data_IF_096894937421
#
_entry.id   IF_096894937421
#
_cell.length_a   1.000
_cell.length_b   1.000
_cell.length_c   1.000
_cell.angle_alpha   90.00
_cell.angle_beta   90.00
_cell.angle_gamma   90.00
#
_symmetry.space_group_name_H-M   'P 1'
#
loop_
_entity.id
_entity.type
_entity.pdbx_description
1 polymer ?
#
# COMPACT_ATOMS: atom_id res chain seq x y z
N UNK A 1 19.02 0.18 15.82
CA UNK A 1 17.76 -0.38 16.32
C UNK A 1 16.45 0.53 15.69
N UNK A 2 15.97 0.43 14.60
CA UNK A 2 14.93 1.48 15.00
C UNK A 2 13.50 1.33 15.77
N UNK A 3 13.22 2.78 15.83
CA UNK A 3 12.31 2.71 17.17
C UNK A 3 10.73 2.68 16.33
N UNK A 4 10.20 1.44 17.01
CA UNK A 4 8.71 1.75 16.26
C UNK A 4 7.33 2.95 16.68
N UNK A 5 8.84 4.07 17.01
CA UNK A 5 7.52 5.37 17.48
C UNK A 5 7.84 6.56 16.01
N UNK A 6 8.80 5.71 14.87
CA UNK A 6 9.01 6.65 13.56
C UNK A 6 7.79 6.38 13.22
N UNK A 7 6.61 6.55 13.27
CA UNK A 7 5.74 6.88 12.34
C UNK A 7 5.40 8.65 12.92
N UNK A 8 5.89 9.23 11.79
CA UNK A 8 6.38 10.17 12.14
C UNK A 8 4.91 10.74 11.70
N UNK A 9 4.14 11.49 12.88
CA UNK A 9 2.66 12.07 12.25
C UNK A 9 2.41 12.99 11.09
N UNK A 10 2.12 12.56 9.70
CA UNK A 10 1.77 13.11 8.47
C UNK A 10 2.90 12.39 7.72
N UNK A 11 2.82 11.54 8.30
CA UNK A 11 3.79 10.38 6.87
C UNK A 11 2.85 9.04 6.93
N UNK A 12 1.41 9.07 7.51
CA UNK A 12 0.82 7.51 7.47
C UNK A 12 0.71 7.20 6.36
N UNK A 13 -0.02 8.59 5.80
CA UNK A 13 -0.82 8.27 4.43
C UNK A 13 0.25 8.34 3.29
N UNK A 14 1.26 8.50 3.64
CA UNK A 14 2.67 8.09 2.36
C UNK A 14 2.82 7.19 2.61
N UNK A 15 2.87 6.55 4.09
CA UNK A 15 3.22 4.96 3.83
C UNK A 15 2.14 4.01 3.60
N UNK A 16 0.58 4.47 3.58
CA UNK A 16 -0.41 3.29 2.88
C UNK A 16 -0.23 3.44 1.68
N UNK A 17 -0.25 4.28 1.24
CA UNK A 17 -0.28 4.94 -0.45
C UNK A 17 1.32 4.00 -1.21
N UNK A 18 1.97 3.47 -0.17
CA UNK A 18 3.47 3.23 -0.52
C UNK A 18 3.04 1.77 -0.53
N UNK A 19 2.19 1.30 0.70
CA UNK A 19 2.35 -0.10 1.04
C UNK A 19 1.31 -0.43 -0.16
N UNK A 20 0.13 0.09 -0.36
CA UNK A 20 -0.17 -0.71 -1.98
C UNK A 20 -0.08 0.02 -3.35
N UNK A 21 0.95 0.79 -3.15
CA UNK A 21 1.67 0.81 -4.63
C UNK A 21 2.87 -0.13 -5.01
N UNK A 22 2.93 -1.17 -3.82
CA UNK A 22 3.92 -2.12 -3.52
C UNK A 22 3.12 -3.34 -4.18
N UNK A 23 1.94 -3.41 -3.79
CA UNK A 23 0.95 -4.67 -3.62
C UNK A 23 1.26 -4.42 -5.92
N UNK A 24 0.15 -3.49 -5.96
CA UNK A 24 -0.05 -3.00 -7.27
C UNK A 24 1.30 -3.14 -8.54
N UNK A 25 2.33 -2.95 -7.72
CA UNK A 25 3.42 -3.22 -8.41
C UNK A 25 3.85 -5.05 -8.32
N UNK A 26 3.78 -5.42 -7.36
CA UNK A 26 4.13 -6.82 -7.65
C UNK A 26 2.99 -7.56 -8.59
N UNK A 27 1.94 -6.98 -8.63
CA UNK A 27 1.07 -7.89 -9.41
C UNK A 27 1.41 -7.46 -10.96
N UNK A 28 1.50 -6.19 -11.27
CA UNK A 28 1.62 -5.62 -12.75
C UNK A 28 2.94 -6.47 -12.93
N UNK A 29 3.95 -6.55 -12.35
CA UNK A 29 5.27 -7.08 -12.71
C UNK A 29 4.78 -8.88 -12.87
N UNK A 30 4.45 -9.79 -11.97
CA UNK A 30 3.68 -10.83 -12.39
C UNK A 30 2.93 -11.02 -13.56
N UNK A 31 1.97 -10.12 -14.07
CA UNK A 31 1.28 -10.13 -15.38
C UNK A 31 2.25 -9.80 -16.42
N UNK A 32 3.09 -9.07 -16.37
CA UNK A 32 4.16 -8.90 -17.06
C UNK A 32 5.06 -9.72 -17.52
N UNK A 33 4.96 -10.76 -16.60
CA UNK A 33 6.16 -11.69 -16.63
C UNK A 33 4.84 -12.95 -17.54
N UNK A 34 3.88 -12.87 -17.01
CA UNK A 34 3.56 -14.02 -17.89
C UNK A 34 2.98 -13.90 -19.00
N UNK A 35 2.66 -12.19 -19.62
CA UNK A 35 2.28 -12.28 -21.12
C UNK A 35 3.29 -12.66 -22.28
N UNK A 36 4.75 -12.93 -22.11
CA UNK A 36 5.14 -14.03 -23.16
C UNK A 36 5.13 -15.24 -23.21
N UNK A 37 4.17 -16.10 -22.24
CA UNK A 37 3.65 -17.58 -21.99
C UNK A 37 2.63 -17.55 -22.73
N UNK A 38 1.82 -16.44 -23.13
CA UNK A 38 0.49 -16.79 -23.20
C UNK A 38 -0.06 -16.21 -24.97
N UNK A 39 -0.74 -16.46 -25.78
CA UNK A 39 -1.31 -16.58 -26.74
C UNK A 39 -2.24 -16.13 -27.18
N UNK A 40 -2.81 -15.58 -28.17
CA UNK A 40 -4.12 -15.46 -28.77
C UNK A 40 -5.10 -14.33 -27.65
N UNK A 41 -6.27 -14.54 -27.30
CA UNK A 41 -7.33 -13.53 -26.65
C UNK A 41 -6.80 -13.89 -24.72
N UNK A 42 -5.78 -15.18 -24.07
CA UNK A 42 -5.81 -15.21 -23.19
C UNK A 42 -4.62 -13.29 -22.47
N UNK A 43 -3.47 -14.21 -23.95
CA UNK A 43 -2.40 -12.86 -23.85
C UNK A 43 -3.33 -11.40 -24.04
N UNK A 44 -3.81 -11.12 -24.72
CA UNK A 44 -4.80 -9.63 -24.76
C UNK A 44 -5.41 -9.16 -23.79
N UNK A 45 -6.17 -10.16 -22.87
CA UNK A 45 -7.19 -10.31 -21.69
C UNK A 45 -5.56 -9.66 -20.34
N UNK A 46 -4.61 -10.45 -20.57
CA UNK A 46 -3.51 -10.32 -19.48
C UNK A 46 -2.75 -9.07 -20.33
N UNK A 47 -2.77 -8.39 -21.25
CA UNK A 47 -2.40 -7.18 -21.81
C UNK A 47 -2.98 -5.72 -20.93
N UNK A 48 -4.13 -6.16 -21.59
CA UNK A 48 -5.33 -5.27 -20.70
C UNK A 48 -5.87 -5.42 -19.02
N UNK A 49 -5.36 -6.20 -18.63
CA UNK A 49 -5.33 -6.65 -16.93
C UNK A 49 -3.79 -5.59 -16.31
N UNK A 50 -2.90 -6.02 -17.44
CA UNK A 50 -1.57 -4.94 -16.76
C UNK A 50 -1.42 -3.64 -17.27
N UNK A 51 -2.08 -2.92 -18.15
CA UNK A 51 -2.78 -1.85 -18.09
C UNK A 51 -3.50 -1.40 -17.28
N UNK A 52 -4.59 -1.60 -16.97
CA UNK A 52 -5.24 -1.13 -15.69
C UNK A 52 -4.39 -1.03 -14.19
N UNK A 53 -3.62 -2.27 -14.16
CA UNK A 53 -2.12 -2.51 -12.95
C UNK A 53 -1.94 -1.30 -13.11
N UNK A 54 -1.65 -0.84 -14.19
CA UNK A 54 -0.07 0.21 -14.43
C UNK A 54 -1.18 1.53 -14.27
N UNK A 55 -2.32 1.73 -14.58
CA UNK A 55 -2.64 2.86 -14.67
C UNK A 55 -3.01 2.98 -12.59
N UNK A 56 -3.83 2.29 -12.14
CA UNK A 56 -3.53 2.01 -10.59
C UNK A 56 -2.19 2.45 -10.00
N UNK A 57 -1.61 2.18 -10.68
CA UNK A 57 0.10 2.15 -9.92
C UNK A 57 0.46 3.87 -10.33
N UNK A 58 0.18 4.92 -11.80
CA UNK A 58 -0.15 5.75 -11.75
C UNK A 58 -0.64 6.72 -10.99
N UNK A 59 -2.15 6.29 -10.21
CA UNK A 59 -3.05 7.10 -9.60
C UNK A 59 -2.29 7.18 -8.15
N UNK A 60 -1.64 5.99 -7.75
CA UNK A 60 -1.19 6.33 -6.63
C UNK A 60 -0.06 7.07 -6.48
N UNK A 61 1.21 6.70 -7.64
CA UNK A 61 2.36 8.14 -7.22
C UNK A 61 1.58 9.17 -7.45
N UNK A 62 0.63 9.24 -8.16
CA UNK A 62 -0.22 10.95 -7.55
C UNK A 62 -0.72 11.22 -6.69
N UNK A 63 -0.79 10.13 -5.53
CA UNK A 63 -1.63 10.13 -4.59
C UNK A 63 -0.34 10.71 -3.53
N UNK A 64 0.60 9.90 -3.70
CA UNK A 64 1.96 9.71 -2.89
C UNK A 64 2.68 11.37 -3.21
N UNK A 65 2.67 11.65 -4.60
CA UNK A 65 3.24 13.24 -4.98
C UNK A 65 2.29 14.21 -4.19
N UNK A 66 1.24 13.88 -4.17
CA UNK A 66 0.50 15.01 -3.34
C UNK A 66 0.90 14.94 -1.94
N UNK A 67 0.82 13.41 -1.26
CA UNK A 67 1.30 13.85 0.02
C UNK A 67 2.64 14.10 0.55
N UNK A 68 3.45 14.04 0.05
CA UNK A 68 5.06 14.40 0.12
C UNK A 68 5.02 16.05 0.28
N UNK A 69 4.24 16.77 -0.59
CA UNK A 69 4.84 18.18 -0.13
C UNK A 69 4.70 18.87 1.67
N UNK A 70 3.26 17.69 2.16
CA UNK A 70 3.01 18.07 3.44
C UNK A 70 3.69 17.51 4.44
N UNK A 71 5.07 16.75 3.74
CA UNK A 71 6.02 15.87 5.23
C UNK A 71 7.48 17.19 5.72
N UNK A 72 7.52 16.93 6.70
CA UNK A 72 8.14 17.94 7.62
C UNK A 72 9.59 17.76 6.89
N UNK A 73 10.20 18.86 7.17
CA UNK A 73 11.65 19.34 6.09
C UNK A 73 12.73 18.16 6.70
N UNK A 74 12.68 17.31 7.65
CA UNK A 74 13.64 16.65 8.49
C UNK A 74 13.51 15.45 7.38
N UNK A 75 12.53 15.14 7.15
CA UNK A 75 11.98 13.73 6.58
C UNK A 75 11.89 13.64 5.10
N UNK A 76 11.46 14.76 4.49
CA UNK A 76 11.94 14.96 3.02
C UNK A 76 12.97 14.16 1.84
N UNK A 77 13.86 14.41 2.27
CA UNK A 77 14.95 13.37 1.51
C UNK A 77 15.27 12.35 1.59
N UNK A 78 14.78 11.33 2.59
CA UNK A 78 14.56 10.30 2.58
C UNK A 78 13.15 9.72 1.90
N UNK A 79 12.49 10.76 1.52
CA UNK A 79 10.73 10.42 1.28
C UNK A 79 10.80 10.51 -0.25
N UNK A 80 11.56 11.68 -0.89
CA UNK A 80 11.39 11.83 -1.96
C UNK A 80 12.70 10.83 -2.41
N UNK A 81 13.31 10.36 -1.88
CA UNK A 81 14.72 9.00 -3.03
C UNK A 81 13.61 7.68 -2.63
N UNK A 82 13.02 7.28 -2.03
CA UNK A 82 11.75 6.05 -2.05
C UNK A 82 10.93 6.30 -3.25
N UNK A 83 10.22 7.61 -3.21
CA UNK A 83 9.36 8.28 -4.21
C UNK A 83 10.00 8.04 -5.72
N UNK A 84 11.34 8.73 -5.72
CA UNK A 84 12.21 8.45 -6.82
C UNK A 84 11.98 7.14 -7.92
N UNK A 85 12.89 6.21 -6.77
CA UNK A 85 12.62 4.97 -6.80
C UNK A 85 11.53 4.13 -7.32
N UNK A 86 10.64 4.56 -6.63
CA UNK A 86 8.82 3.99 -7.06
C UNK A 86 8.45 4.73 -8.27
N UNK A 87 8.88 6.06 -8.94
CA UNK A 87 8.54 6.75 -9.71
C UNK A 87 9.26 5.58 -11.43
N UNK A 88 10.79 5.29 -11.04
CA UNK A 88 11.69 4.47 -12.06
C UNK A 88 10.81 3.07 -12.12
N UNK A 89 10.86 2.53 -11.20
CA UNK A 89 10.10 1.35 -10.98
C UNK A 89 8.80 1.49 -11.81
N UNK A 90 8.02 1.92 -11.80
CA UNK A 90 6.20 1.96 -12.64
C UNK A 90 6.78 2.07 -14.11
N UNK A 91 7.90 3.26 -14.22
CA UNK A 91 8.40 3.58 -16.09
C UNK A 91 9.02 2.53 -16.62
N UNK A 92 9.76 1.69 -15.45
CA UNK A 92 10.29 0.30 -16.26
C UNK A 92 9.12 -0.70 -16.70
N UNK A 93 8.15 -0.68 -15.98
CA UNK A 93 6.85 -1.34 -16.12
C UNK A 93 6.35 -1.13 -17.11
N UNK A 94 5.93 0.01 -17.65
CA UNK A 94 5.37 0.80 -18.16
C UNK A 94 5.94 0.76 -19.97
N UNK A 95 7.62 0.62 -19.76
CA UNK A 95 8.26 0.60 -21.00
C UNK A 95 8.31 -1.38 -21.26
N UNK A 96 8.46 -1.59 -20.52
CA UNK A 96 8.32 -3.33 -20.42
C UNK A 96 6.96 -3.78 -21.20
N UNK A 97 5.73 -3.06 -20.49
CA UNK A 97 4.46 -3.20 -21.08
C UNK A 97 3.95 -3.12 -22.68
N UNK A 98 4.61 -1.93 -22.77
CA UNK A 98 4.60 -1.14 -24.31
C UNK A 98 5.62 -2.38 -25.35
N UNK A 99 6.72 -2.39 -24.91
CA UNK A 99 7.17 -3.38 -25.93
C UNK A 99 6.55 -5.26 -26.46
N UNK A 100 6.06 -5.63 -25.05
CA UNK A 100 5.26 -6.68 -25.11
C UNK A 100 3.79 -6.23 -26.02
N UNK A 101 3.10 -4.99 -26.15
CA UNK A 101 2.27 -4.93 -26.55
C UNK A 101 2.68 -5.03 -28.29
N UNK A 102 3.84 -4.01 -28.46
CA UNK A 102 4.03 -3.87 -30.08
C UNK A 102 4.32 -5.36 -30.37
N UNK A 103 5.26 -6.17 -29.95
CA UNK A 103 5.48 -7.29 -30.54
C UNK A 103 4.47 -8.32 -31.20
N UNK A 104 3.62 -7.11 -30.78
CA UNK A 104 1.91 -8.26 -31.25
C UNK A 104 1.76 -7.84 -32.81
N UNK A 105 2.08 -6.56 -32.66
CA UNK A 105 1.87 -6.19 -34.02
C UNK A 105 2.70 -6.43 -34.86
N UNK A 106 4.12 -6.65 -34.85
CA UNK A 106 5.14 -7.42 -35.78
C UNK A 106 4.78 -8.66 -36.11
N UNK A 107 4.59 -9.39 -34.77
CA UNK A 107 4.71 -10.51 -35.12
C UNK A 107 3.46 -11.49 -35.91
N UNK A 108 2.19 -10.86 -35.79
CA UNK A 108 1.21 -10.84 -36.56
C UNK A 108 0.86 -10.25 -37.68
N UNK A 109 1.67 -9.09 -37.80
CA UNK A 109 1.40 -8.29 -39.40
C UNK A 109 1.81 -8.97 -40.48
N UNK A 110 2.73 -9.57 -40.36
CA UNK A 110 3.95 -10.55 -40.75
C UNK A 110 3.83 -12.09 -41.45
N UNK A 111 2.76 -12.99 -40.78
CA UNK A 111 2.63 -14.35 -40.68
C UNK A 111 1.70 -14.31 -41.93
N UNK A 112 0.45 -13.72 -42.36
CA UNK A 112 -0.02 -13.92 -44.04
C UNK A 112 0.58 -14.13 -45.16
N UNK A 113 2.03 -14.48 -44.95
CA UNK A 113 3.14 -14.90 -45.95
C UNK A 113 3.59 -16.10 -46.01
N UNK A 114 2.42 -17.06 -46.87
CA UNK A 114 3.03 -18.53 -47.29
C UNK A 114 4.38 -19.09 -47.38
N UNK A 115 4.61 -20.21 -46.59
CA UNK A 115 5.18 -21.15 -47.27
C UNK A 115 5.72 -21.97 -46.53
N UNK A 116 4.99 -24.09 -47.09
CA UNK A 116 5.12 -24.92 -46.08
C UNK A 116 6.15 -26.35 -47.48
N UNK A 117 6.93 -26.04 -46.76
CA UNK A 117 7.85 -27.66 -47.24
C UNK A 117 9.16 -28.06 -46.47
N UNK A 118 10.11 -27.30 -45.95
CA UNK A 118 11.36 -27.75 -45.96
C UNK A 118 11.84 -27.37 -44.55
N UNK A 119 10.99 -26.98 -43.34
CA UNK A 119 11.80 -26.50 -41.84
C UNK A 119 11.40 -27.38 -40.73
N UNK A 120 10.85 -28.60 -41.00
CA UNK A 120 10.38 -29.35 -39.88
C UNK A 120 11.80 -30.12 -38.90
N UNK A 121 13.26 -29.74 -39.41
CA UNK A 121 14.19 -30.71 -38.86
C UNK A 121 14.25 -29.45 -38.45
N UNK A 122 14.48 -28.20 -38.61
CA UNK A 122 14.80 -26.66 -38.44
C UNK A 122 14.40 -26.27 -37.20
N UNK A 123 13.04 -26.34 -37.46
CA UNK A 123 11.94 -26.04 -36.47
C UNK A 123 11.82 -26.98 -35.52
N UNK A 124 12.35 -28.05 -35.29
CA UNK A 124 12.37 -29.12 -34.16
C UNK A 124 13.71 -28.79 -33.23
N UNK A 125 14.95 -28.21 -33.94
CA UNK A 125 15.71 -27.77 -33.17
C UNK A 125 15.48 -27.03 -32.65
N UNK A 126 14.75 -25.63 -32.93
CA UNK A 126 14.39 -24.45 -33.03
C UNK A 126 13.77 -24.98 -31.53
N UNK A 127 12.70 -25.51 -31.45
CA UNK A 127 11.60 -25.86 -30.96
C UNK A 127 12.33 -26.34 -29.53
N UNK A 128 13.65 -26.97 -29.48
CA UNK A 128 13.76 -28.02 -28.32
C UNK A 128 15.08 -26.89 -27.56
N UNK A 129 15.76 -25.89 -28.51
CA UNK A 129 16.57 -25.11 -28.21
C UNK A 129 15.34 -23.93 -27.34
N UNK A 130 14.85 -23.51 -27.92
CA UNK A 130 13.73 -22.43 -27.30
C UNK A 130 13.30 -23.22 -25.80
N UNK A 131 12.63 -24.99 -26.24
CA UNK A 131 12.45 -25.52 -24.74
C UNK A 131 13.05 -25.18 -23.53
N UNK A 132 14.51 -25.43 -23.93
CA UNK A 132 15.42 -24.84 -22.49
C UNK A 132 15.73 -23.52 -22.37
N UNK A 133 15.60 -22.36 -23.55
CA UNK A 133 15.45 -21.41 -23.53
C UNK A 133 13.94 -20.60 -22.14
N UNK A 134 12.64 -21.59 -22.31
CA UNK A 134 11.65 -21.02 -21.54
C UNK A 134 11.87 -21.55 -19.95
N UNK A 135 12.54 -22.79 -20.49
CA UNK A 135 12.38 -23.63 -18.74
C UNK A 135 13.96 -23.19 -18.01
N UNK A 136 14.64 -22.07 -18.35
CA UNK A 136 15.86 -21.39 -17.87
C UNK A 136 14.65 -20.21 -17.40
N UNK A 137 13.92 -19.62 -18.00
CA UNK A 137 13.52 -18.37 -17.60
C UNK A 137 12.35 -18.26 -16.73
N UNK A 138 11.26 -19.63 -16.66
CA UNK A 138 10.40 -19.99 -16.05
C UNK A 138 11.20 -20.44 -14.75
N UNK A 139 12.06 -20.91 -14.68
CA UNK A 139 12.92 -21.19 -13.11
C UNK A 139 13.20 -20.29 -12.61
N UNK A 140 14.03 -19.09 -13.43
CA UNK A 140 14.24 -17.78 -13.40
C UNK A 140 13.14 -16.80 -12.36
N UNK A 141 11.68 -16.65 -13.09
CA UNK A 141 10.68 -16.22 -12.43
C UNK A 141 9.39 -16.50 -11.75
N UNK A 142 10.03 -18.25 -11.69
CA UNK A 142 9.40 -18.81 -9.85
C UNK A 142 10.47 -18.25 -8.97
N UNK A 143 11.78 -18.74 -8.83
CA UNK A 143 12.59 -17.79 -7.89
C UNK A 143 12.05 -16.33 -7.32
N UNK A 144 11.61 -15.81 -8.42
CA UNK A 144 11.56 -14.40 -8.61
C UNK A 144 10.09 -13.92 -7.79
N UNK A 145 8.94 -15.10 -8.00
CA UNK A 145 7.73 -14.97 -7.62
C UNK A 145 7.85 -15.46 -5.95
N UNK A 146 8.78 -16.35 -5.79
CA UNK A 146 9.26 -16.68 -4.71
C UNK A 146 9.76 -15.71 -3.98
N UNK A 147 10.64 -15.04 -4.35
CA UNK A 147 11.48 -13.83 -3.23
C UNK A 147 10.52 -12.60 -3.06
N UNK A 148 9.12 -12.53 -4.38
CA UNK A 148 8.14 -11.42 -3.89
C UNK A 148 7.07 -11.94 -3.00
N UNK A 149 6.40 -13.12 -3.04
CA UNK A 149 5.75 -13.64 -2.16
C UNK A 149 6.49 -13.58 -0.48
N UNK A 150 7.43 -13.93 -0.40
CA UNK A 150 8.16 -13.65 1.10
C UNK A 150 8.11 -12.36 1.18
N UNK A 151 8.61 -11.19 0.16
CA UNK A 151 8.50 -9.67 0.67
C UNK A 151 6.85 -9.76 0.80
N UNK A 152 5.90 -9.75 0.14
CA UNK A 152 4.57 -9.79 0.58
C UNK A 152 3.83 -10.32 1.83
N UNK A 153 4.33 -11.55 2.19
CA UNK A 153 4.36 -12.26 3.51
C UNK A 153 4.71 -11.15 4.99
N UNK A 154 6.03 -10.90 4.16
CA UNK A 154 6.69 -9.79 5.24
C UNK A 154 5.68 -8.49 5.68
N UNK A 155 4.96 -8.26 4.08
CA UNK A 155 4.32 -6.82 4.60
C UNK A 155 3.65 -6.98 5.01
N UNK A 156 2.84 -8.23 4.78
CA UNK A 156 1.12 -8.48 5.27
C UNK A 156 1.20 -8.43 7.12
N UNK A 157 2.05 -9.33 7.72
CA UNK A 157 2.97 -9.62 8.77
C UNK A 157 3.02 -8.28 9.77
N UNK A 158 3.64 -7.33 8.95
CA UNK A 158 3.83 -6.07 9.69
C UNK A 158 2.57 -5.39 9.67
N UNK A 159 1.88 -5.35 8.47
CA UNK A 159 0.21 -4.44 8.56
C UNK A 159 -0.37 -4.96 9.72
N UNK A 160 -0.44 -6.29 10.26
CA UNK A 160 -1.11 -6.95 11.18
C UNK A 160 -1.29 -6.86 12.19
N UNK A 161 0.86 -6.29 12.76
CA UNK A 161 1.45 -6.15 13.78
C UNK A 161 0.47 -4.43 14.27
N UNK A 162 0.84 -3.57 13.28
CA UNK A 162 -0.06 -2.31 13.35
C UNK A 162 -1.47 -2.39 13.56
N UNK A 163 -2.56 -2.78 12.36
CA UNK A 163 -3.42 -2.77 12.81
C UNK A 163 -3.86 -3.79 14.58
N UNK A 164 -2.80 -4.47 15.27
CA UNK A 164 -3.20 -5.18 16.33
C UNK A 164 -2.81 -4.04 17.53
N UNK A 165 -1.66 -2.74 17.06
CA UNK A 165 -0.98 -1.91 18.21
C UNK A 165 -2.17 -0.50 17.47
N UNK A 166 -3.08 -0.18 16.87
CA UNK A 166 -4.02 0.19 16.45
C UNK A 166 -5.25 0.26 17.33
N UNK A 167 -4.99 -1.16 17.35
CA UNK A 167 -6.82 -1.74 17.85
C UNK A 167 -6.72 -1.26 19.60
N UNK A 168 -5.01 -1.78 20.12
CA UNK A 168 -4.78 -1.57 21.47
C UNK A 168 -4.71 0.17 22.24
N UNK A 169 -4.27 0.87 20.94
CA UNK A 169 -4.34 2.47 21.19
C UNK A 169 -5.88 2.83 21.51
N UNK A 170 -6.93 2.56 20.32
CA UNK A 170 -8.18 2.34 20.68
C UNK A 170 -9.15 1.78 21.86
N UNK A 171 -8.63 0.67 22.16
CA UNK A 171 -8.74 0.08 23.63
C UNK A 171 -8.36 0.51 24.69
N UNK A 172 -7.45 1.37 24.76
CA UNK A 172 -6.77 2.21 25.95
C UNK A 172 -7.36 3.58 26.00
N UNK A 173 -7.61 4.37 24.85
CA UNK A 173 -8.58 5.03 24.60
C UNK A 173 -9.43 5.74 25.05
N UNK A 174 -10.65 4.40 24.87
CA UNK A 174 -11.96 4.29 25.23
C UNK A 174 -11.83 3.81 26.81
N UNK A 175 -11.08 2.93 27.33
CA UNK A 175 -10.77 2.73 28.42
C UNK A 175 -10.62 4.11 29.72
N UNK A 176 -9.94 4.82 29.00
CA UNK A 176 -9.28 6.37 29.90
C UNK A 176 -10.45 6.78 29.73
N UNK A 177 -11.34 7.24 28.55
CA UNK A 177 -12.57 8.21 28.07
C UNK A 177 -13.85 7.57 29.10
N UNK A 178 -13.72 6.34 29.37
CA UNK A 178 -15.01 5.89 30.34
C UNK A 178 -14.47 5.90 31.97
N UNK A 179 -13.70 6.03 32.11
CA UNK A 179 -12.73 6.67 33.65
C UNK A 179 -12.86 7.74 33.94
N UNK A 180 -12.54 8.99 33.06
CA UNK A 180 -12.49 10.71 32.65
C UNK A 180 -14.33 10.34 32.64
N UNK A 181 -15.19 9.88 32.37
CA UNK A 181 -16.85 10.28 32.76
C UNK A 181 -17.10 9.75 33.70
N UNK A 182 -16.54 8.93 34.80
CA UNK A 182 -16.29 8.84 36.10
C UNK A 182 -15.65 9.81 37.20
N UNK A 183 -14.65 10.47 37.03
CA UNK A 183 -14.32 11.92 37.52
C UNK A 183 -15.14 12.42 37.27
N UNK A 184 -16.15 13.17 36.29
CA UNK A 184 -16.99 13.83 36.40
C UNK A 184 -17.64 14.42 36.85
N UNK A 185 -18.28 12.75 36.47
CA UNK A 185 -19.83 12.90 37.98
C UNK A 185 -19.59 12.95 39.23
N UNK A 186 -18.30 12.29 39.82
CA UNK A 186 -17.76 12.99 41.55
C UNK A 186 -17.22 14.01 41.20
N UNK A 187 -16.82 14.81 40.32
CA UNK A 187 -16.28 16.39 40.46
C UNK A 187 -18.01 17.02 40.69
N UNK A 188 -18.95 16.74 39.74
CA UNK A 188 -20.28 17.43 39.70
C UNK A 188 -20.91 17.30 41.41
N UNK A 189 -20.82 16.00 42.06
CA UNK A 189 -21.04 15.91 42.95
C UNK A 189 -21.06 16.69 43.89
N UNK A 190 -19.09 16.87 43.96
CA UNK A 190 -18.38 17.46 45.02
C UNK A 190 -18.89 18.67 45.02
N UNK A 191 -18.76 19.46 43.55
CA UNK A 191 -19.22 21.02 43.32
C UNK A 191 -20.35 21.06 43.96
N UNK A 192 -21.40 20.23 43.52
CA UNK A 192 -22.82 20.29 44.58
C UNK A 192 -22.84 20.74 46.01
N UNK A 193 -22.41 19.82 46.42
CA UNK A 193 -21.69 19.57 48.22
C UNK A 193 -21.48 21.45 48.33
N UNK A 194 -20.37 21.47 47.72
CA UNK A 194 -19.87 23.04 48.32
C UNK A 194 -20.77 24.27 47.89
N UNK A 195 -21.51 23.76 46.79
CA UNK A 195 -22.38 24.95 46.72
C UNK A 195 -23.59 25.47 47.52
N UNK A 196 -24.12 23.71 47.97
CA UNK A 196 -25.62 23.46 49.27
C UNK A 196 -24.51 24.18 50.42
N UNK A 197 -23.44 23.83 50.66
CA UNK A 197 -22.73 24.87 52.35
C UNK A 197 -22.75 25.93 52.24
N UNK A 198 -22.00 26.33 51.21
CA UNK A 198 -22.21 28.13 50.38
C UNK A 198 -23.22 29.15 50.20
N UNK A 199 -24.31 28.04 50.08
CA UNK A 199 -25.81 28.61 50.49
C UNK A 199 -26.49 28.97 51.65
N UNK A 200 -26.44 27.56 52.51
CA UNK A 200 -26.70 27.14 53.71
C UNK A 200 -25.62 28.78 54.70
N UNK A 201 -24.64 29.03 54.64
CA UNK A 201 -23.42 29.96 55.31
C UNK A 201 -24.12 31.13 54.47
N UNK A 202 -24.39 31.46 53.56
CA UNK A 202 -24.79 32.85 53.16
C UNK A 202 -26.07 32.95 53.71
N UNK A 203 -27.51 31.96 54.04
CA UNK A 203 -28.58 32.19 54.57
C UNK A 203 -28.44 32.66 56.00
N UNK A 204 -27.76 31.59 57.08
CA UNK A 204 -27.23 32.53 58.11
C UNK A 204 -26.51 33.20 58.53
N UNK A 205 -25.66 34.14 57.94
CA UNK A 205 -25.18 35.52 57.61
C UNK A 205 -26.05 36.32 57.69
N UNK A 206 -27.02 36.06 56.32
CA UNK A 206 -28.03 37.35 56.20
C UNK A 206 -29.15 36.81 57.68
N UNK A 207 -29.63 35.70 57.96
CA UNK A 207 -30.19 36.10 59.49
C UNK A 207 -29.38 36.74 60.64
N UNK A 208 -28.57 36.13 60.92
CA UNK A 208 -27.82 36.76 61.85
C UNK A 208 -27.84 38.63 61.88
N UNK A 209 -27.55 39.14 60.56
CA UNK A 209 -27.67 40.27 60.06
C UNK A 209 -29.12 41.13 60.45
N UNK A 210 -30.11 40.16 60.14
CA UNK A 210 -31.15 40.58 60.78
C UNK A 210 -31.73 40.68 61.65
N UNK A 211 -31.27 39.77 62.95
CA UNK A 211 -31.40 39.49 64.26
C UNK A 211 -30.99 40.58 64.76
N UNK A 212 -29.46 41.07 65.28
CA UNK A 212 -29.15 41.83 65.51
C UNK A 212 -29.19 43.40 65.25
#
# INVERSE_FOLDING_TARGET
MANPLDTDVGSELFGSYEAELKLVQADLNQKLDQIPELSGEPRKAAVRQAERALEEANELLDSMRLEKQNIPANLKSKINQRFRNHESDVDAAKRKLKSLSEDRKALFGNRYQDNPASDDQLEQRQQLLSGTERLGRSSGRLRESHRIAMETEDIGRNTLADLGRQRETIENTRNTLLESEGYTDRSIKTLRGMARRMATNKIITIAIITVL
#
